data_IF_348058510819
#
_entry.id   IF_348058510819
#
_cell.length_a   1.000
_cell.length_b   1.000
_cell.length_c   1.000
_cell.angle_alpha   90.00
_cell.angle_beta   90.00
_cell.angle_gamma   90.00
#
_symmetry.space_group_name_H-M   'P 1'
#
loop_
_entity.id
_entity.type
_entity.pdbx_description
1 polymer ?
#
# COMPACT_ATOMS: atom_id res chain seq x y z
N UNK A 1 -0.05 -7.84 -0.93
CA UNK A 1 -0.29 -8.16 -2.60
C UNK A 1 -1.11 -7.58 -3.46
N UNK A 2 -3.07 -7.94 -3.00
CA UNK A 2 -3.59 -7.86 -3.82
C UNK A 2 -4.11 -6.20 -4.01
N UNK A 3 -4.05 -5.38 -3.01
CA UNK A 3 -4.27 -4.28 -2.82
C UNK A 3 -2.98 -3.49 -3.77
N UNK A 4 -2.35 -3.66 -3.33
CA UNK A 4 -1.04 -2.97 -4.71
C UNK A 4 -1.17 -3.25 -5.68
N UNK A 5 -1.41 -4.73 -6.17
CA UNK A 5 -2.00 -4.93 -7.73
C UNK A 5 -3.23 -4.28 -7.94
N UNK A 6 -3.81 -3.76 -7.64
CA UNK A 6 -5.44 -3.16 -7.53
C UNK A 6 -5.21 -1.75 -7.68
N UNK A 7 -3.77 -1.14 -6.99
CA UNK A 7 -3.65 0.34 -7.18
C UNK A 7 -2.46 0.75 -8.38
N UNK A 8 -2.11 -0.45 -8.89
CA UNK A 8 -0.92 -0.62 -10.33
C UNK A 8 -1.96 -0.71 -11.50
N UNK A 9 -3.52 -1.73 -11.41
CA UNK A 9 -4.32 -2.32 -12.34
C UNK A 9 -5.03 -0.49 -12.48
N UNK A 10 -5.93 0.33 -11.62
CA UNK A 10 -6.29 1.31 -11.45
C UNK A 10 -5.63 2.66 -12.22
N UNK A 11 -4.32 2.56 -12.00
CA UNK A 11 -3.10 4.16 -12.34
C UNK A 11 -3.06 3.34 -14.11
N UNK A 12 -2.85 2.03 -14.34
CA UNK A 12 -2.79 1.60 -15.98
C UNK A 12 -3.83 1.33 -17.17
N UNK A 13 -5.02 1.23 -15.84
CA UNK A 13 -5.85 0.67 -17.02
C UNK A 13 -7.29 0.96 -16.66
N UNK A 14 -7.46 2.22 -16.34
CA UNK A 14 -9.06 3.23 -15.78
C UNK A 14 -9.14 4.03 -16.76
N UNK A 15 -8.77 3.99 -18.23
CA UNK A 15 -9.01 4.82 -19.55
C UNK A 15 -8.74 6.17 -19.11
N UNK A 16 -8.14 6.63 -18.38
CA UNK A 16 -8.20 7.97 -18.06
C UNK A 16 -6.93 8.76 -18.03
N UNK A 17 -5.99 9.73 -18.89
CA UNK A 17 -4.80 10.10 -18.25
C UNK A 17 -5.17 10.64 -16.53
N UNK A 18 -4.14 9.79 -16.06
CA UNK A 18 -4.25 10.79 -14.45
C UNK A 18 -3.84 12.02 -14.37
N UNK A 19 -4.65 13.06 -14.35
CA UNK A 19 -3.77 14.01 -13.68
C UNK A 19 -3.61 13.85 -11.97
N UNK A 20 -2.97 15.49 -11.26
CA UNK A 20 -2.52 14.89 -9.78
C UNK A 20 -3.35 14.77 -8.64
N UNK A 21 -4.90 15.46 -9.45
CA UNK A 21 -5.66 15.13 -8.53
C UNK A 21 -6.60 14.36 -8.46
N UNK A 22 -7.03 13.11 -9.85
CA UNK A 22 -7.02 11.86 -9.91
C UNK A 22 -6.26 10.70 -9.10
N UNK A 23 -4.86 11.37 -9.02
CA UNK A 23 -3.89 10.25 -8.76
C UNK A 23 -4.10 10.37 -6.93
N UNK A 24 -4.33 11.07 -6.88
CA UNK A 24 -4.30 11.46 -4.76
C UNK A 24 -5.62 10.95 -4.66
N UNK A 25 -7.24 10.81 -5.17
CA UNK A 25 -7.90 9.65 -4.92
C UNK A 25 -7.86 8.15 -5.17
N UNK A 26 -7.25 7.76 -6.00
CA UNK A 26 -6.68 6.36 -6.05
C UNK A 26 -5.69 6.07 -5.09
N UNK A 27 -4.84 6.94 -4.91
CA UNK A 27 -3.67 7.01 -3.39
C UNK A 27 -4.59 6.71 -2.07
N UNK A 28 -5.60 7.80 -1.97
CA UNK A 28 -6.79 7.61 -0.50
C UNK A 28 -7.68 6.03 -0.24
N UNK A 29 -7.78 5.93 -1.71
CA UNK A 29 -8.55 4.63 -1.96
C UNK A 29 -7.59 3.36 -1.82
N UNK A 30 -6.23 3.63 -1.79
CA UNK A 30 -5.24 2.73 -1.26
C UNK A 30 -5.26 2.79 0.27
N UNK A 31 -5.00 3.60 0.27
CA UNK A 31 -4.60 3.77 1.92
C UNK A 31 -6.13 3.24 2.79
N UNK A 32 -6.93 3.12 2.48
CA UNK A 32 -8.53 2.73 2.57
C UNK A 32 -8.16 1.38 2.84
N UNK A 33 -7.89 0.54 2.11
CA UNK A 33 -7.69 -0.58 1.71
C UNK A 33 -6.45 -0.84 2.78
N UNK A 34 -5.32 -0.30 3.01
CA UNK A 34 -4.04 -0.79 3.73
C UNK A 34 -4.43 -0.13 5.20
N UNK A 35 -5.24 0.39 5.52
CA UNK A 35 -5.42 0.27 7.03
C UNK A 35 -5.98 -0.96 7.82
N UNK A 36 -6.89 -1.81 6.79
CA UNK A 36 -7.68 -3.00 7.36
C UNK A 36 -6.67 -4.26 7.51
N UNK A 37 -5.55 -3.82 6.51
CA UNK A 37 -5.07 -4.66 5.96
C UNK A 37 -3.67 -4.96 7.12
N UNK A 38 -3.56 -3.36 8.02
CA UNK A 38 -2.64 -3.18 8.69
C UNK A 38 -3.24 -3.54 10.09
N UNK A 39 -4.24 -3.69 10.08
CA UNK A 39 -4.95 -4.11 11.62
C UNK A 39 -5.17 -5.37 11.39
N UNK A 40 -4.89 -6.33 10.56
CA UNK A 40 -5.13 -7.37 10.41
C UNK A 40 -3.46 -8.01 10.88
N UNK A 41 -2.35 -7.73 9.96
CA UNK A 41 -1.27 -7.55 10.95
C UNK A 41 -1.06 -7.31 11.88
N UNK A 42 -1.74 -6.47 12.51
CA UNK A 42 -1.06 -6.09 13.83
C UNK A 42 -1.91 -7.44 14.67
N UNK A 43 -3.33 -7.76 14.66
CA UNK A 43 -3.92 -8.91 15.36
C UNK A 43 -3.23 -9.90 15.30
N UNK A 44 -2.67 -10.01 13.87
CA UNK A 44 -1.91 -11.70 14.00
C UNK A 44 -0.42 -11.67 14.51
N UNK A 45 -0.09 -10.35 14.30
CA UNK A 45 1.50 -10.51 15.15
C UNK A 45 1.29 -10.53 16.80
N UNK A 46 0.50 -9.48 17.17
CA UNK A 46 0.38 -9.31 18.71
C UNK A 46 -0.25 -11.14 19.24
N UNK A 47 -1.39 -11.81 18.38
CA UNK A 47 -1.87 -13.20 19.05
C UNK A 47 -1.09 -14.37 18.84
N UNK A 48 0.33 -14.40 18.47
CA UNK A 48 1.42 -15.07 18.08
C UNK A 48 1.85 -14.90 19.57
N UNK A 49 1.98 -15.60 20.52
CA UNK A 49 2.30 -16.10 21.86
C UNK A 49 4.06 -16.10 22.24
N UNK A 50 4.43 -16.91 20.92
CA UNK A 50 5.74 -17.71 21.19
C UNK A 50 6.62 -17.17 20.02
N UNK A 51 6.56 -16.22 19.50
CA UNK A 51 7.16 -15.22 18.28
C UNK A 51 7.79 -13.95 19.46
N UNK A 52 8.69 -13.93 18.85
CA UNK A 52 10.03 -13.32 19.62
C UNK A 52 10.01 -11.59 19.09
N UNK A 53 9.61 -10.86 19.99
CA UNK A 53 9.35 -9.46 19.93
C UNK A 53 10.06 -8.52 19.06
N UNK A 54 10.91 -9.32 18.76
CA UNK A 54 11.97 -8.71 17.65
C UNK A 54 11.40 -9.00 16.12
N UNK A 55 10.94 -10.57 15.98
CA UNK A 55 9.86 -10.44 14.92
C UNK A 55 8.91 -9.31 14.74
N UNK A 56 8.35 -9.36 15.80
CA UNK A 56 6.50 -8.72 15.99
C UNK A 56 7.10 -6.93 15.48
N UNK A 57 8.42 -6.63 15.80
CA UNK A 57 8.76 -5.31 15.33
C UNK A 57 9.12 -5.41 13.88
N UNK A 58 9.58 -5.85 13.56
CA UNK A 58 10.31 -6.36 12.22
C UNK A 58 9.28 -6.52 11.09
N UNK A 59 8.21 -7.21 11.41
CA UNK A 59 6.98 -7.60 10.79
C UNK A 59 6.45 -5.92 10.36
N UNK A 60 5.82 -5.21 11.69
CA UNK A 60 5.72 -3.94 10.86
C UNK A 60 6.44 -2.61 10.39
N UNK A 61 7.91 -3.07 11.02
CA UNK A 61 8.46 -2.36 9.99
C UNK A 61 8.98 -2.53 8.67
N UNK A 62 8.69 -3.50 7.99
CA UNK A 62 8.61 -4.44 6.73
C UNK A 62 7.40 -3.98 6.03
N UNK A 63 6.49 -4.07 6.63
CA UNK A 63 4.93 -3.18 6.24
C UNK A 63 4.91 -2.30 5.73
N UNK A 64 5.40 -0.97 7.00
CA UNK A 64 5.87 0.18 6.28
C UNK A 64 6.66 0.19 5.14
N UNK A 65 7.61 -0.15 4.95
CA UNK A 65 8.74 0.11 4.01
C UNK A 65 8.51 -0.65 2.68
N UNK A 66 7.47 -1.73 2.81
CA UNK A 66 6.99 -1.84 1.66
C UNK A 66 6.16 -1.29 1.30
N UNK A 67 5.23 -0.09 2.12
CA UNK A 67 4.12 0.56 1.55
C UNK A 67 5.18 1.63 0.74
N UNK A 68 6.08 2.61 1.37
CA UNK A 68 7.02 3.43 0.93
C UNK A 68 7.03 2.77 -0.19
N UNK A 69 8.16 1.87 -0.07
CA UNK A 69 8.75 1.48 -1.77
C UNK A 69 7.66 1.35 -2.63
N UNK A 70 6.14 0.88 -2.34
CA UNK A 70 5.15 0.78 -3.05
C UNK A 70 5.28 2.27 -3.90
N UNK A 71 4.58 3.07 -3.17
CA UNK A 71 4.31 4.72 -3.25
C UNK A 71 5.96 5.30 -4.32
N UNK A 72 7.29 4.94 -3.66
CA UNK A 72 7.97 5.68 -4.43
C UNK A 72 8.30 5.24 -5.86
N UNK A 73 7.69 4.17 -6.18
CA UNK A 73 8.04 3.22 -7.62
C UNK A 73 6.91 4.04 -8.39
N UNK A 74 5.57 4.21 -7.83
CA UNK A 74 4.19 3.44 -8.78
C UNK A 74 3.17 4.85 -8.57
N UNK A 75 3.90 6.17 -7.67
CA UNK A 75 2.99 7.44 -7.16
C UNK A 75 2.92 8.36 -8.20
N UNK A 76 3.38 8.05 -9.88
CA UNK A 76 3.24 8.49 -10.84
C UNK A 76 3.35 7.62 -12.04
N UNK A 77 2.93 6.40 -11.62
CA UNK A 77 2.25 5.17 -13.11
C UNK A 77 1.01 5.92 -13.59
N UNK A 78 1.24 6.09 -14.72
CA UNK A 78 -0.19 6.13 -15.55
C UNK A 78 -0.27 8.17 -15.38
N UNK A 79 0.77 8.50 -15.05
CA UNK A 79 0.48 9.91 -15.74
C UNK A 79 1.28 10.66 -16.50
N UNK A 80 0.26 11.27 -17.53
CA UNK A 80 1.45 11.94 -18.66
C UNK A 80 1.33 13.25 -18.35
N UNK A 81 2.61 13.55 -18.28
CA UNK A 81 3.80 14.60 -17.70
C UNK A 81 3.68 15.50 -19.41
N UNK A 82 3.06 16.61 -19.62
CA UNK A 82 3.34 17.05 -20.92
C UNK A 82 3.50 18.30 -20.54
#
# INVERSE_FOLDING_TARGET
MYIGLNDIGIKLFSGGRHDMEGVGWIHTMLFIGLVPCFIMLLIGVFRDKDSSIWLKVLSVIIFVLLIYAHLEIFETLGVDVS
#
